data_IF_335923649287
#
_entry.id   IF_335923649287
#
_cell.length_a   1.000
_cell.length_b   1.000
_cell.length_c   1.000
_cell.angle_alpha   90.00
_cell.angle_beta   90.00
_cell.angle_gamma   90.00
#
_symmetry.space_group_name_H-M   'P 1'
#
loop_
_entity.id
_entity.type
_entity.pdbx_description
1 polymer ?
#
# COMPACT_ATOMS: atom_id res chain seq x y z
N UNK A 1 26.64 -0.07 20.80
CA UNK A 1 26.53 1.27 20.62
C UNK A 1 25.77 0.96 19.31
N UNK A 2 24.22 1.56 19.13
CA UNK A 2 23.10 1.28 18.28
C UNK A 2 22.70 2.35 17.38
N UNK A 3 23.14 2.80 16.49
CA UNK A 3 22.49 4.44 15.72
C UNK A 3 21.66 3.78 14.75
N UNK A 4 20.46 4.47 15.07
CA UNK A 4 19.32 4.25 13.67
C UNK A 4 18.53 3.18 13.38
N UNK A 5 17.67 2.68 14.19
CA UNK A 5 16.59 2.60 14.35
C UNK A 5 15.15 3.13 13.97
N UNK A 6 15.54 3.68 12.56
CA UNK A 6 14.70 4.36 11.69
C UNK A 6 13.88 3.16 11.53
N UNK A 7 12.45 2.70 11.60
CA UNK A 7 11.72 2.00 10.80
C UNK A 7 11.69 2.67 9.29
N UNK A 8 12.00 1.69 8.42
CA UNK A 8 11.59 1.90 7.10
C UNK A 8 10.32 1.84 6.88
N UNK A 9 9.55 2.64 6.56
CA UNK A 9 8.01 2.86 6.17
C UNK A 9 8.44 2.17 4.20
N UNK A 10 7.24 0.98 3.87
CA UNK A 10 7.77 1.26 2.83
C UNK A 10 6.55 1.26 1.95
N UNK A 11 5.86 1.40 1.47
CA UNK A 11 4.54 1.95 0.36
C UNK A 11 4.51 1.47 -0.60
N UNK A 12 3.89 0.48 -1.07
CA UNK A 12 3.10 0.08 -2.57
C UNK A 12 2.32 0.36 -2.71
N UNK A 13 2.01 1.05 -4.22
CA UNK A 13 0.39 1.32 -5.15
C UNK A 13 0.43 0.94 -6.05
N UNK A 14 -0.63 0.91 -6.47
CA UNK A 14 -1.24 0.94 -8.01
C UNK A 14 -1.44 2.29 -8.58
N UNK A 15 -1.18 1.95 -10.40
CA UNK A 15 -1.00 3.04 -11.37
C UNK A 15 -1.67 4.26 -11.43
N UNK A 16 -2.44 4.83 -10.55
CA UNK A 16 -3.09 6.07 -10.44
C UNK A 16 -3.21 6.56 -8.90
N UNK A 17 -2.20 7.38 -8.50
CA UNK A 17 -2.34 8.39 -7.47
C UNK A 17 -2.89 9.40 -7.35
N UNK A 18 -3.73 9.54 -8.15
CA UNK A 18 -5.05 10.15 -7.88
C UNK A 18 -6.16 9.54 -7.12
N UNK A 19 -6.10 9.83 -5.59
CA UNK A 19 -6.09 10.84 -4.99
C UNK A 19 -5.34 11.74 -4.23
N UNK A 20 -5.91 13.25 -4.55
CA UNK A 20 -4.79 14.04 -3.95
C UNK A 20 -4.45 14.05 -2.53
N UNK A 21 -4.66 13.32 -1.67
CA UNK A 21 -4.31 12.61 -0.13
C UNK A 21 -2.81 12.18 -0.03
N UNK A 22 -2.59 10.91 -1.13
CA UNK A 22 -1.27 11.15 -0.59
C UNK A 22 -0.15 11.46 -1.85
N UNK A 23 -0.22 11.92 -2.54
CA UNK A 23 0.85 13.20 -3.33
C UNK A 23 1.45 13.59 -2.39
N UNK A 24 1.09 14.39 -1.28
CA UNK A 24 2.41 14.61 -0.38
C UNK A 24 3.09 14.26 -0.06
N UNK A 25 2.77 12.32 0.34
CA UNK A 25 3.52 11.49 0.96
C UNK A 25 4.15 11.10 -0.19
N UNK A 26 4.17 11.28 -1.34
CA UNK A 26 4.66 10.43 -2.66
C UNK A 26 5.79 11.33 -2.84
N UNK A 27 5.98 12.52 -2.76
CA UNK A 27 6.74 13.82 -3.16
C UNK A 27 8.01 13.81 -1.58
N UNK A 28 7.59 13.21 -0.71
CA UNK A 28 8.34 13.58 0.04
C UNK A 28 9.31 12.31 0.00
N UNK A 29 8.55 11.38 0.16
CA UNK A 29 9.46 10.09 0.21
C UNK A 29 10.01 9.63 -1.06
N UNK A 30 9.91 9.68 -2.74
CA UNK A 30 9.97 9.45 -3.53
C UNK A 30 10.05 8.14 -4.01
N UNK A 31 9.89 7.79 -5.24
CA UNK A 31 9.19 6.96 -6.14
C UNK A 31 11.14 5.79 -5.77
N UNK A 32 11.12 4.78 -5.63
CA UNK A 32 12.45 3.62 -5.74
C UNK A 32 12.29 3.37 -7.21
N UNK A 33 13.45 3.92 -7.96
CA UNK A 33 14.17 3.40 -9.38
C UNK A 33 15.22 2.75 -9.23
N UNK A 34 15.12 1.37 -9.48
CA UNK A 34 16.87 0.68 -9.92
C UNK A 34 17.60 1.16 -10.62
N UNK A 35 17.63 2.00 -11.67
CA UNK A 35 18.18 3.18 -12.41
C UNK A 35 18.35 4.51 -12.68
N UNK A 36 17.67 4.79 -11.16
CA UNK A 36 16.98 6.28 -10.85
C UNK A 36 16.14 7.03 -11.93
N UNK A 37 16.19 8.20 -12.03
CA UNK A 37 15.14 9.25 -12.97
C UNK A 37 15.72 9.31 -14.41
N UNK A 38 15.21 8.48 -15.51
CA UNK A 38 15.50 8.23 -16.71
C UNK A 38 14.76 9.32 -17.39
N UNK A 39 13.80 10.31 -17.04
CA UNK A 39 12.97 10.91 -17.82
C UNK A 39 12.40 12.24 -16.98
N UNK A 40 12.35 13.39 -17.23
CA UNK A 40 12.12 14.37 -17.12
C UNK A 40 10.13 14.30 -16.56
N UNK A 41 9.77 14.72 -15.36
CA UNK A 41 8.63 14.39 -14.86
C UNK A 41 7.68 15.89 -15.60
N UNK A 42 6.79 15.19 -16.36
CA UNK A 42 5.65 15.75 -16.41
C UNK A 42 4.88 17.14 -15.66
N UNK A 43 4.64 16.88 -14.27
CA UNK A 43 4.81 17.72 -13.40
C UNK A 43 5.88 18.63 -13.21
N UNK A 44 7.09 18.73 -13.31
CA UNK A 44 7.81 19.59 -13.11
C UNK A 44 7.72 20.49 -12.33
N UNK A 45 7.09 21.75 -12.93
CA UNK A 45 6.36 22.72 -12.76
C UNK A 45 5.72 23.07 -11.86
N UNK A 46 5.26 21.85 -11.20
CA UNK A 46 4.10 22.10 -10.38
C UNK A 46 5.13 21.83 -8.57
N UNK A 47 4.83 22.74 -7.63
CA UNK A 47 5.33 23.14 -6.54
C UNK A 47 5.25 21.87 -6.11
N UNK A 48 4.41 20.63 -6.47
CA UNK A 48 4.69 19.24 -5.60
C UNK A 48 4.63 18.16 -7.18
N UNK A 49 6.25 17.36 -7.01
CA UNK A 49 6.29 17.25 -8.47
C UNK A 49 6.92 16.06 -8.22
N UNK A 50 6.48 14.65 -9.13
CA UNK A 50 6.56 13.39 -8.26
C UNK A 50 8.70 13.38 -9.12
N UNK A 51 9.06 13.11 -8.12
CA UNK A 51 10.54 12.45 -8.17
C UNK A 51 10.48 10.79 -7.52
N UNK A 52 11.90 10.31 -8.79
CA UNK A 52 12.44 9.11 -9.02
C UNK A 52 13.74 8.58 -8.38
N UNK A 53 14.10 7.86 -7.41
CA UNK A 53 15.54 7.98 -6.85
C UNK A 53 15.63 6.15 -6.56
N UNK A 54 16.84 5.99 -6.57
CA UNK A 54 17.88 5.00 -6.28
C UNK A 54 17.36 4.78 -4.86
N UNK A 55 17.30 5.72 -3.84
CA UNK A 55 16.78 5.85 -2.23
C UNK A 55 15.52 6.38 -1.85
N UNK A 56 14.34 5.79 -3.18
CA UNK A 56 13.09 6.40 -3.30
C UNK A 56 12.50 5.34 -1.62
N UNK A 57 11.25 5.75 -1.24
CA UNK A 57 11.14 4.64 0.11
C UNK A 57 9.73 4.33 -1.09
N UNK A 58 9.12 4.33 -1.81
CA UNK A 58 7.74 3.89 -2.70
C UNK A 58 7.80 3.15 -3.63
N UNK A 59 7.23 2.15 -3.52
CA UNK A 59 7.31 1.12 -4.97
C UNK A 59 6.42 1.49 -5.72
N UNK A 60 6.25 1.67 -6.85
CA UNK A 60 5.02 1.70 -8.32
C UNK A 60 5.43 0.51 -8.54
N UNK A 61 4.45 -0.26 -8.68
CA UNK A 61 4.16 -1.72 -9.51
C UNK A 61 3.97 -1.99 -10.61
N UNK A 62 3.33 -0.84 -11.10
CA UNK A 62 1.94 -0.26 -12.36
C UNK A 62 1.04 -1.60 -12.17
N UNK A 63 -0.20 -1.54 -13.31
CA UNK A 63 -1.05 -2.37 -12.90
C UNK A 63 -0.80 -3.62 -12.72
N UNK A 64 -0.60 -3.52 -11.59
CA UNK A 64 -0.47 -5.64 -10.91
C UNK A 64 -0.77 -5.75 -9.36
N UNK A 65 -2.07 -6.08 -9.15
CA UNK A 65 -2.09 -6.25 -7.41
C UNK A 65 -1.35 -7.28 -7.38
N UNK A 66 -0.88 -8.06 -7.99
CA UNK A 66 -0.52 -9.13 -7.47
C UNK A 66 1.50 -9.38 -7.36
N UNK A 67 1.91 -8.66 -8.36
CA UNK A 67 2.84 -7.46 -7.71
C UNK A 67 3.27 -6.78 -7.04
N UNK A 68 2.44 -5.52 -6.73
CA UNK A 68 2.11 -4.87 -5.46
C UNK A 68 2.08 -5.79 -4.29
N UNK A 69 1.04 -7.01 -4.27
CA UNK A 69 1.20 -8.28 -3.36
C UNK A 69 2.51 -8.20 -2.91
N UNK A 70 3.03 -9.13 -3.68
CA UNK A 70 4.31 -9.62 -3.44
C UNK A 70 5.35 -9.08 -2.91
N UNK A 71 5.47 -7.89 -3.81
CA UNK A 71 6.60 -7.05 -2.91
C UNK A 71 5.80 -6.76 -1.67
N UNK A 72 5.10 -6.33 -1.60
CA UNK A 72 3.89 -6.17 0.03
C UNK A 72 4.82 -7.01 1.02
N UNK A 73 3.98 -8.86 0.34
CA UNK A 73 4.78 -9.82 1.11
C UNK A 73 6.48 -9.80 1.64
N UNK A 74 7.18 -9.71 0.70
CA UNK A 74 8.51 -9.48 1.46
C UNK A 74 8.97 -9.25 1.76
N UNK A 75 8.75 -7.43 1.80
CA UNK A 75 8.88 -6.45 2.93
C UNK A 75 8.47 -6.74 4.25
N UNK A 76 6.91 -7.34 4.42
CA UNK A 76 6.03 -7.49 5.50
C UNK A 76 6.96 -8.74 6.20
N UNK A 77 7.99 -9.78 5.12
CA UNK A 77 8.42 -10.98 5.89
C UNK A 77 10.00 -10.75 6.40
N UNK A 78 10.25 -9.42 5.72
CA UNK A 78 11.92 -9.21 6.23
C UNK A 78 12.33 -9.35 7.39
N UNK A 79 11.10 -9.25 8.23
CA UNK A 79 11.90 -9.11 9.58
C UNK A 79 12.67 -10.54 10.02
N UNK A 80 11.99 -11.57 9.58
CA UNK A 80 12.25 -13.08 9.19
C UNK A 80 13.61 -13.57 8.62
N UNK A 81 13.43 -12.71 7.12
CA UNK A 81 13.81 -13.45 6.27
C UNK A 81 15.46 -12.75 6.08
N UNK A 82 15.63 -11.55 6.63
CA UNK A 82 16.67 -10.45 6.45
C UNK A 82 17.32 -9.72 7.55
N UNK A 83 16.78 -10.25 8.99
CA UNK A 83 16.83 -9.73 10.09
C UNK A 83 16.57 -8.22 10.30
N UNK A 84 16.25 -7.80 9.19
CA UNK A 84 15.43 -6.51 9.34
C UNK A 84 14.01 -5.73 9.18
N UNK A 85 13.26 -5.53 10.47
CA UNK A 85 12.04 -5.56 10.58
C UNK A 85 11.41 -4.13 9.56
N UNK A 86 10.75 -4.13 8.25
CA UNK A 86 10.08 -3.53 7.74
C UNK A 86 8.83 -2.78 8.23
N UNK A 87 7.98 -1.95 7.84
CA UNK A 87 6.72 -1.48 8.19
C UNK A 87 6.00 -1.36 6.67
N UNK A 88 5.28 -2.35 6.11
CA UNK A 88 4.98 -2.24 4.84
C UNK A 88 3.03 -1.50 4.59
N UNK A 89 3.05 -0.69 3.86
CA UNK A 89 1.45 -0.49 3.33
C UNK A 89 1.60 -0.94 2.12
N UNK A 90 0.56 -1.46 1.89
CA UNK A 90 0.15 -1.61 0.13
C UNK A 90 -1.40 -0.61 0.23
N UNK A 91 -1.26 0.20 -0.78
CA UNK A 91 -2.85 0.83 -1.10
C UNK A 91 -3.12 0.63 -2.43
N UNK A 92 -4.60 0.16 -2.51
CA UNK A 92 -5.69 -0.05 -3.40
C UNK A 92 -6.70 -0.08 -3.64
N UNK A 93 -7.46 -0.14 -4.85
CA UNK A 93 -8.92 0.11 -4.63
C UNK A 93 -9.28 -1.82 -4.24
N UNK A 94 -10.09 -0.82 -3.16
CA UNK A 94 -10.36 -2.64 -2.18
C UNK A 94 -10.88 -3.59 -2.73
N UNK A 95 -11.92 -3.09 -3.89
CA UNK A 95 -12.52 -4.14 -4.85
C UNK A 95 -11.74 -4.93 -5.45
N UNK A 96 -10.32 -4.76 -5.77
CA UNK A 96 -9.08 -5.64 -6.18
C UNK A 96 -7.73 -5.96 -5.17
N UNK A 97 -8.78 -6.40 -4.06
CA UNK A 97 -7.91 -6.42 -2.83
C UNK A 97 -7.81 -8.09 -2.93
N UNK A 98 -9.00 -8.36 -1.70
CA UNK A 98 -9.19 -9.70 -1.56
C UNK A 98 -9.41 -10.57 -2.67
N UNK A 99 -10.61 -9.96 -3.22
CA UNK A 99 -11.19 -10.54 -4.46
C UNK A 99 -10.12 -10.80 -5.70
N UNK A 100 -9.27 -10.39 -6.18
CA UNK A 100 -8.28 -10.04 -7.05
C UNK A 100 -6.52 -11.09 -6.72
N UNK A 101 -6.34 -10.78 -5.27
CA UNK A 101 -5.55 -11.63 -4.58
C UNK A 101 -5.60 -12.35 -3.40
N UNK A 102 -7.13 -13.45 -3.33
CA UNK A 102 -7.06 -13.86 -2.02
C UNK A 102 -6.22 -14.88 -1.31
N UNK A 103 -5.62 -15.41 -2.67
CA UNK A 103 -4.82 -16.65 -2.38
C UNK A 103 -3.37 -16.10 -1.81
N UNK A 104 -3.15 -15.31 -2.62
CA UNK A 104 -1.43 -13.85 -1.93
C UNK A 104 -2.00 -13.96 -0.75
N UNK A 105 -3.02 -13.29 -0.33
CA UNK A 105 -3.14 -12.71 1.25
C UNK A 105 -3.25 -14.12 2.05
N UNK A 106 -4.15 -15.24 1.49
CA UNK A 106 -4.08 -16.62 2.44
C UNK A 106 -2.22 -17.08 2.62
N UNK A 107 -2.10 -17.22 1.65
CA UNK A 107 -0.08 -16.90 1.57
C UNK A 107 0.40 -16.39 2.52
N UNK A 108 0.10 -15.30 2.38
CA UNK A 108 0.76 -13.95 3.25
C UNK A 108 0.54 -14.64 5.07
N UNK A 109 -0.82 -15.04 5.29
CA UNK A 109 -1.02 -15.15 6.54
C UNK A 109 -0.28 -16.81 7.07
N UNK A 110 0.06 -17.60 6.50
CA UNK A 110 0.89 -19.07 6.31
C UNK A 110 2.02 -18.39 6.80
N UNK A 111 2.89 -17.80 6.06
CA UNK A 111 4.11 -17.32 5.97
C UNK A 111 4.40 -16.30 7.07
N UNK A 112 3.34 -15.43 7.87
CA UNK A 112 3.08 -15.14 9.07
C UNK A 112 4.18 -13.32 8.66
N UNK A 113 2.96 -13.34 7.41
CA UNK A 113 3.50 -11.54 6.63
C UNK A 113 2.96 -10.68 7.97
N UNK A 114 3.78 -9.61 8.35
CA UNK A 114 3.07 -8.26 9.39
C UNK A 114 3.32 -7.02 8.37
N UNK A 115 1.99 -6.50 8.56
CA UNK A 115 2.23 -5.11 7.76
C UNK A 115 0.81 -4.50 7.80
N UNK A 116 0.47 -3.28 6.72
CA UNK A 116 -0.96 -3.18 6.40
C UNK A 116 -1.49 -2.85 5.07
N UNK A 117 -2.16 -3.63 4.47
CA UNK A 117 -3.58 -3.90 3.50
C UNK A 117 -4.22 -2.62 3.73
N UNK A 118 -4.34 -1.60 2.71
CA UNK A 118 -5.28 -0.77 3.17
C UNK A 118 -6.30 -0.35 1.59
N UNK A 119 -7.44 -0.77 1.65
CA UNK A 119 -8.33 -0.82 0.61
C UNK A 119 -8.92 0.76 0.62
N UNK A 120 -8.46 1.19 -0.79
CA UNK A 120 -9.40 2.70 -0.50
C UNK A 120 -10.36 2.29 -1.18
N UNK A 121 -11.47 3.53 -1.79
CA UNK A 121 -12.52 3.85 -2.08
C UNK A 121 -13.54 2.57 -1.94
N UNK A 122 -13.59 1.99 -0.73
CA UNK A 122 -14.60 1.10 -0.18
C UNK A 122 -15.81 1.70 -0.33
N UNK A 123 -16.84 1.05 -0.54
CA UNK A 123 -18.05 0.95 0.00
C UNK A 123 -18.82 0.67 -1.42
N UNK A 124 -19.89 0.10 -1.62
CA UNK A 124 -20.58 -0.17 -2.91
C UNK A 124 -21.28 1.04 -3.32
N UNK A 125 -22.26 2.23 -2.31
CA UNK A 125 -22.61 3.53 -2.65
C UNK A 125 -21.29 4.63 -2.34
N UNK A 126 -20.51 4.32 -1.99
CA UNK A 126 -19.20 5.40 -2.01
C UNK A 126 -18.66 6.02 -3.27
N UNK A 127 -18.43 4.79 -4.24
CA UNK A 127 -18.05 4.98 -5.60
C UNK A 127 -19.04 4.52 -6.55
N UNK A 128 -20.07 5.85 -6.34
CA UNK A 128 -21.39 5.26 -7.17
C UNK A 128 -21.05 5.28 -8.78
N UNK A 129 -20.33 6.21 -9.05
CA UNK A 129 -19.30 6.63 -10.31
C UNK A 129 -18.81 5.27 -11.39
N UNK A 130 -18.31 4.84 -10.32
CA UNK A 130 -17.53 3.46 -11.43
C UNK A 130 -17.70 2.69 -11.74
N UNK A 131 -19.41 2.21 -11.33
CA UNK A 131 -19.90 0.66 -12.15
C UNK A 131 -19.71 -0.57 -11.26
N UNK A 132 -19.95 -1.10 -11.72
CA UNK A 132 -20.64 -2.61 -10.76
C UNK A 132 -19.08 -3.46 -10.73
N UNK A 133 -17.80 -3.19 -11.25
CA UNK A 133 -16.92 -3.79 -10.88
C UNK A 133 -15.53 -3.18 -9.76
N UNK A 134 -16.38 -1.98 -9.25
CA UNK A 134 -15.46 -1.24 -8.74
C UNK A 134 -15.71 -0.89 -7.27
N UNK A 135 -17.11 -0.53 -7.14
CA UNK A 135 -18.28 -0.80 -6.14
C UNK A 135 -17.73 -1.88 -4.80
N UNK A 136 -16.82 -1.27 -4.09
CA UNK A 136 -16.68 -3.26 -3.21
C UNK A 136 -18.00 -2.54 -1.76
N UNK A 137 -18.52 -3.98 -1.87
CA UNK A 137 -19.45 -4.30 -0.75
C UNK A 137 -19.00 -6.03 0.06
N UNK A 138 -17.95 -5.85 -0.45
CA UNK A 138 -18.28 -7.73 0.39
C UNK A 138 -16.60 -8.04 0.71
N UNK A 139 -15.39 -6.88 0.07
CA UNK A 139 -14.51 -7.10 0.51
C UNK A 139 -13.68 -7.69 2.15
N UNK A 140 -14.72 -6.55 3.33
CA UNK A 140 -14.26 -7.53 4.55
C UNK A 140 -14.68 -9.04 4.48
N UNK A 141 -15.91 -9.08 3.95
CA UNK A 141 -16.01 -10.70 4.00
C UNK A 141 -15.26 -11.46 3.99
N UNK A 142 -14.37 -11.35 2.77
CA UNK A 142 -13.49 -11.86 2.05
C UNK A 142 -12.28 -11.93 2.78
N UNK A 143 -12.08 -10.51 3.60
CA UNK A 143 -10.59 -10.78 4.28
C UNK A 143 -10.99 -11.62 5.81
N UNK A 144 -12.60 -11.77 6.17
CA UNK A 144 -12.95 -12.74 7.63
C UNK A 144 -12.82 -13.96 7.61
N UNK A 145 -12.20 -14.25 6.13
CA UNK A 145 -12.13 -15.72 6.11
C UNK A 145 -9.73 -16.29 6.77
N UNK A 146 -9.43 -15.13 6.36
CA UNK A 146 -8.16 -15.34 7.00
C UNK A 146 -7.91 -15.08 8.22
N UNK A 147 -7.49 -16.34 9.13
CA UNK A 147 -7.81 -16.50 10.43
C UNK A 147 -7.06 -15.25 11.23
N UNK A 148 -5.85 -14.20 10.40
CA UNK A 148 -4.74 -13.77 11.10
C UNK A 148 -4.68 -12.24 10.62
N UNK A 149 -5.63 -11.98 9.97
CA UNK A 149 -6.40 -10.66 9.21
C UNK A 149 -7.16 -10.01 9.85
N UNK A 150 -6.92 -8.75 10.43
CA UNK A 150 -7.55 -8.23 11.39
C UNK A 150 -8.42 -6.90 10.32
N UNK A 151 -9.14 -7.46 10.11
CA UNK A 151 -10.19 -6.81 9.20
C UNK A 151 -11.08 -4.87 9.89
N UNK A 152 -10.90 -4.02 9.57
CA UNK A 152 -11.38 -2.96 10.00
C UNK A 152 -11.85 -2.16 8.76
N UNK A 153 -12.83 -1.31 9.16
CA UNK A 153 -13.89 -0.77 9.35
C UNK A 153 -14.08 0.66 9.83
N UNK A 154 -13.55 2.06 9.12
CA UNK A 154 -13.59 3.23 10.25
C UNK A 154 -14.38 4.07 9.60
N UNK A 155 -15.34 4.59 10.41
CA UNK A 155 -16.35 6.18 9.74
C UNK A 155 -15.48 7.11 10.21
N UNK A 156 -14.94 7.47 11.55
CA UNK A 156 -14.48 8.66 12.09
C UNK A 156 -13.21 8.40 12.11
N UNK A 157 -11.80 9.17 11.98
CA UNK A 157 -10.45 9.09 12.76
C UNK A 157 -10.82 8.88 14.08
N UNK A 158 -9.83 7.74 14.47
CA UNK A 158 -9.58 7.32 15.83
C UNK A 158 -8.41 7.96 16.08
N UNK A 159 -8.42 9.25 16.79
CA UNK A 159 -7.71 10.04 17.85
C UNK A 159 -7.42 9.40 18.66
N UNK A 160 -6.63 8.38 19.28
CA UNK A 160 -6.39 8.35 20.78
C UNK A 160 -5.16 9.43 20.86
N UNK A 161 -5.52 10.44 21.67
CA UNK A 161 -4.80 11.56 21.93
C UNK A 161 -4.61 11.03 23.10
N UNK A 162 -3.08 10.93 23.66
CA UNK A 162 -2.72 10.79 25.10
C UNK A 162 -2.98 11.82 26.05
N UNK A 163 -3.99 11.41 26.86
CA UNK A 163 -3.99 12.41 27.97
C UNK A 163 -2.86 12.60 28.68
#
# INVERSE_FOLDING_TARGET
MIPGLAARWYLSCLTSPEPLVWKVCFCQLGFTQSKGELYEPEDVDQLMYYREDQQGQVLQEGITEAGAMSSWIAAATAYANHGTALIPFYIFYSMFGMQRIGDLAWAAGDIQARGFLIGGTAGRTTLAGEGLQHQDGHSLLHASTIPNCIALKTRHTVMNLPS
#
